data_IF_838356446990
#
_entry.id   IF_838356446990
#
_cell.length_a   1.000
_cell.length_b   1.000
_cell.length_c   1.000
_cell.angle_alpha   90.00
_cell.angle_beta   90.00
_cell.angle_gamma   90.00
#
_symmetry.space_group_name_H-M   'P 1'
#
loop_
_entity.id
_entity.type
_entity.pdbx_description
1 polymer ?
#
# COMPACT_ATOMS: atom_id res chain seq x y z
N UNK A 1 26.01 14.81 12.28
CA UNK A 1 25.20 13.98 12.43
C UNK A 1 24.64 14.23 10.76
N UNK A 2 24.71 13.63 9.58
CA UNK A 2 23.22 14.22 8.66
C UNK A 2 21.71 14.04 9.02
N UNK A 3 21.30 15.41 8.78
CA UNK A 3 19.68 15.56 9.31
C UNK A 3 19.05 15.64 8.12
N UNK A 4 18.26 14.36 7.55
CA UNK A 4 17.08 14.24 6.32
C UNK A 4 15.42 14.45 6.62
N UNK A 5 15.42 15.36 6.02
CA UNK A 5 13.65 15.98 6.61
C UNK A 5 12.61 15.07 5.43
N UNK A 6 11.46 14.47 5.68
CA UNK A 6 10.61 13.54 4.85
C UNK A 6 9.88 14.49 4.98
N UNK A 7 8.60 14.71 3.83
CA UNK A 7 7.57 15.26 3.89
C UNK A 7 6.70 14.42 3.14
N UNK A 8 5.81 13.74 3.91
CA UNK A 8 4.76 12.71 2.87
C UNK A 8 3.36 13.59 3.09
N UNK A 9 2.97 13.87 1.62
CA UNK A 9 1.88 14.29 1.55
C UNK A 9 0.53 13.07 0.75
N UNK A 10 0.07 13.10 1.20
CA UNK A 10 -0.98 11.89 0.85
C UNK A 10 -0.33 10.94 0.75
N UNK A 11 0.99 10.25 0.71
CA UNK A 11 1.85 9.42 0.50
C UNK A 11 1.78 8.11 1.88
N UNK A 12 1.24 9.25 2.94
CA UNK A 12 1.98 8.42 4.12
C UNK A 12 3.18 8.58 4.87
N UNK A 13 3.54 8.15 5.78
CA UNK A 13 4.76 7.99 6.13
C UNK A 13 5.64 6.93 5.15
N UNK A 14 7.10 7.54 5.34
CA UNK A 14 7.93 6.15 5.05
C UNK A 14 8.88 5.29 5.50
N UNK A 15 7.99 4.24 6.34
CA UNK A 15 9.05 3.68 7.74
C UNK A 15 9.94 2.78 7.27
N UNK A 16 9.99 1.93 5.84
CA UNK A 16 10.80 1.52 5.52
C UNK A 16 12.59 2.58 5.30
N UNK A 17 12.18 4.00 4.62
CA UNK A 17 12.86 4.85 5.39
C UNK A 17 13.47 5.24 7.06
N UNK A 18 12.58 5.34 7.62
CA UNK A 18 12.93 5.18 8.77
C UNK A 18 13.82 4.15 9.47
N UNK A 19 12.77 2.84 9.07
CA UNK A 19 14.40 1.56 9.50
C UNK A 19 15.15 1.37 8.70
N UNK A 20 15.56 2.00 7.61
CA UNK A 20 16.63 1.51 6.63
C UNK A 20 17.74 2.60 7.95
N UNK A 21 17.15 3.98 8.15
CA UNK A 21 18.04 4.95 9.12
C UNK A 21 18.63 4.25 10.21
N UNK A 22 17.66 3.41 10.68
CA UNK A 22 18.14 2.70 11.84
C UNK A 22 19.67 1.46 11.66
N UNK A 23 19.26 0.72 10.59
CA UNK A 23 20.20 -0.32 10.42
C UNK A 23 21.24 0.00 9.95
N UNK A 24 21.19 1.87 9.89
CA UNK A 24 22.66 2.50 8.99
C UNK A 24 23.40 2.81 10.30
N UNK A 25 22.49 3.22 11.38
CA UNK A 25 22.60 3.33 12.62
C UNK A 25 24.19 2.67 13.20
N UNK A 26 23.65 1.05 13.30
CA UNK A 26 24.32 -0.32 13.31
C UNK A 26 25.50 -0.10 12.40
N UNK A 27 25.85 0.05 11.53
CA UNK A 27 26.84 0.47 10.68
C UNK A 27 27.82 1.29 10.68
N UNK A 28 27.54 2.51 11.69
CA UNK A 28 27.73 3.49 12.18
C UNK A 28 28.08 4.80 10.75
N UNK A 29 26.68 4.36 10.32
CA UNK A 29 26.44 5.01 9.16
C UNK A 29 25.48 6.23 9.86
N UNK A 30 25.83 7.76 10.37
CA UNK A 30 24.62 8.55 11.03
C UNK A 30 23.81 9.31 10.16
N UNK A 31 22.79 8.77 10.09
CA UNK A 31 21.66 9.91 9.62
C UNK A 31 20.59 10.03 10.33
N UNK A 32 20.16 11.50 10.85
CA UNK A 32 18.75 11.13 11.57
C UNK A 32 17.32 11.50 10.85
N UNK A 33 16.69 10.73 10.24
CA UNK A 33 15.53 11.17 9.43
C UNK A 33 14.49 11.36 10.48
N UNK A 34 14.32 12.51 9.84
CA UNK A 34 12.11 13.13 10.68
C UNK A 34 11.40 13.15 9.53
N UNK A 35 10.27 12.54 10.08
CA UNK A 35 9.27 12.34 9.11
C UNK A 35 8.24 13.63 9.80
N UNK A 36 7.27 14.28 8.37
CA UNK A 36 6.16 14.71 8.78
C UNK A 36 5.18 14.49 7.65
N UNK A 37 3.95 14.21 8.43
CA UNK A 37 3.01 14.34 7.42
C UNK A 37 1.92 15.47 7.17
N UNK A 38 1.74 15.40 6.18
CA UNK A 38 1.13 16.90 5.48
C UNK A 38 -0.61 17.22 6.12
N UNK A 39 -1.36 15.89 6.22
CA UNK A 39 -2.08 16.16 7.21
C UNK A 39 -2.29 16.39 9.09
N UNK A 40 -1.22 15.76 9.55
CA UNK A 40 -0.81 16.27 10.74
C UNK A 40 -0.24 17.87 10.96
N UNK A 41 0.88 18.59 10.00
CA UNK A 41 1.10 19.68 9.99
C UNK A 41 -0.50 20.47 9.71
N UNK A 42 -1.69 20.38 9.07
CA UNK A 42 -2.37 21.00 9.24
C UNK A 42 -3.27 21.14 10.38
N UNK A 43 -3.48 20.34 11.05
CA UNK A 43 -3.91 20.10 12.30
C UNK A 43 -3.61 20.54 13.49
N UNK A 44 -2.03 20.50 13.66
CA UNK A 44 -1.72 20.50 14.82
C UNK A 44 -0.36 21.56 14.15
N UNK A 45 -0.83 23.19 15.08
CA UNK A 45 -0.24 24.26 14.62
C UNK A 45 1.58 23.86 15.46
N UNK A 46 1.65 23.20 16.75
CA UNK A 46 2.99 22.78 17.00
C UNK A 46 3.83 22.10 16.34
N UNK A 47 3.26 21.27 15.83
CA UNK A 47 3.86 19.92 14.85
C UNK A 47 4.31 21.13 13.53
N UNK A 48 3.48 21.74 12.93
CA UNK A 48 3.84 22.70 11.87
C UNK A 48 5.29 23.57 12.56
N UNK A 49 4.94 24.19 13.28
CA UNK A 49 6.40 24.99 14.25
C UNK A 49 7.57 24.34 14.25
N UNK A 50 7.39 22.99 14.83
CA UNK A 50 8.48 22.11 15.01
C UNK A 50 9.02 21.92 13.72
N UNK A 51 8.49 21.28 12.78
CA UNK A 51 9.00 21.31 11.24
C UNK A 51 9.56 22.44 10.65
N UNK A 52 8.90 23.63 11.22
CA UNK A 52 9.40 25.26 10.60
C UNK A 52 11.06 25.17 11.23
N UNK A 53 11.15 24.69 12.55
CA UNK A 53 12.27 25.35 13.23
C UNK A 53 13.07 23.94 12.93
N UNK A 54 12.65 22.64 12.67
CA UNK A 54 13.88 21.92 12.08
C UNK A 54 14.51 22.13 10.77
N UNK A 55 13.69 22.23 9.64
CA UNK A 55 14.29 22.70 8.01
C UNK A 55 15.58 23.61 8.00
N UNK A 56 15.68 24.61 8.61
CA UNK A 56 17.28 25.48 8.82
C UNK A 56 18.54 24.63 8.96
N UNK A 57 18.23 23.05 9.55
CA UNK A 57 19.08 22.48 10.23
C UNK A 57 19.31 21.10 8.97
N UNK A 58 18.55 20.85 8.28
CA UNK A 58 18.63 19.69 7.01
C UNK A 58 19.65 19.76 6.38
N UNK A 59 20.26 18.51 5.72
CA UNK A 59 21.19 18.36 5.04
C UNK A 59 20.55 17.83 3.48
N UNK A 60 19.27 17.68 3.58
CA UNK A 60 18.10 16.93 2.50
C UNK A 60 17.11 16.74 2.62
N UNK A 61 16.21 17.70 1.86
CA UNK A 61 14.67 17.24 2.21
C UNK A 61 14.13 16.76 1.24
N UNK A 62 13.49 15.76 1.18
CA UNK A 62 12.32 15.23 0.49
C UNK A 62 10.98 15.51 0.69
N UNK A 63 10.17 15.32 -0.37
CA UNK A 63 8.94 15.90 -0.57
C UNK A 63 8.52 14.95 -1.46
N UNK A 64 7.72 14.14 -0.92
CA UNK A 64 6.91 13.11 -1.29
C UNK A 64 4.91 13.67 -1.55
N UNK A 65 4.83 13.93 -2.95
CA UNK A 65 3.33 14.03 -3.05
C UNK A 65 2.78 13.15 -3.79
N UNK A 66 1.19 12.78 -3.36
CA UNK A 66 0.52 12.17 -3.91
C UNK A 66 -0.08 12.80 -4.18
N UNK A 67 -1.00 13.03 -5.86
CA UNK A 67 -1.03 14.04 -6.61
C UNK A 67 -0.39 15.51 -6.76
N UNK A 68 -0.87 16.61 -6.83
CA UNK A 68 -0.74 17.91 -6.71
C UNK A 68 0.30 18.45 -5.42
N UNK A 69 1.41 19.67 -5.43
CA UNK A 69 1.57 20.45 -4.65
C UNK A 69 0.41 21.00 -4.03
N UNK A 70 -0.70 21.67 -4.38
CA UNK A 70 -1.67 22.19 -4.13
C UNK A 70 -2.91 21.56 -3.11
N UNK A 71 -2.11 20.32 -2.71
CA UNK A 71 -2.87 19.53 -1.67
C UNK A 71 -2.09 19.83 -0.29
N UNK A 72 -0.74 20.48 -0.50
CA UNK A 72 0.22 20.67 0.50
C UNK A 72 -0.15 22.06 0.76
N UNK A 73 -0.77 22.32 1.68
CA UNK A 73 -1.80 23.75 1.74
C UNK A 73 -0.46 24.61 2.60
N UNK A 74 0.43 23.76 3.58
CA UNK A 74 1.60 24.53 4.17
C UNK A 74 2.56 24.57 3.03
N UNK A 75 2.96 23.98 1.86
CA UNK A 75 3.81 23.74 1.12
C UNK A 75 4.43 25.63 1.08
N UNK A 76 3.59 26.21 0.36
CA UNK A 76 4.14 27.78 0.11
C UNK A 76 5.26 28.83 1.34
N UNK A 77 4.94 28.12 2.78
CA UNK A 77 5.55 28.82 3.86
C UNK A 77 7.02 27.62 3.76
N UNK A 78 6.93 26.76 3.65
CA UNK A 78 7.91 25.92 3.95
C UNK A 78 9.09 25.98 2.86
N UNK A 79 8.66 26.45 1.34
CA UNK A 79 9.30 26.94 -0.06
C UNK A 79 9.93 28.03 0.27
N UNK A 80 9.35 28.96 1.00
CA UNK A 80 10.29 30.61 1.37
C UNK A 80 11.28 30.25 2.58
N UNK A 81 11.20 29.38 2.75
CA UNK A 81 12.71 29.08 4.05
C UNK A 81 13.58 28.00 3.41
N UNK A 82 12.68 27.03 3.05
CA UNK A 82 14.02 26.38 2.05
C UNK A 82 14.86 27.34 0.59
N UNK A 83 14.25 28.15 -0.04
CA UNK A 83 14.78 29.42 -1.13
C UNK A 83 15.77 29.84 -0.04
N UNK A 84 15.24 30.17 1.14
CA UNK A 84 16.13 31.36 2.05
C UNK A 84 17.46 31.17 2.38
N UNK A 85 17.28 29.68 3.03
CA UNK A 85 18.63 28.72 3.42
C UNK A 85 19.41 28.12 2.33
N UNK A 86 18.87 27.99 1.48
CA UNK A 86 19.44 26.98 0.03
C UNK A 86 19.37 25.88 0.19
N UNK A 87 18.88 24.92 1.24
CA UNK A 87 18.63 23.64 1.67
C UNK A 87 18.59 22.62 0.44
N UNK A 88 18.90 21.80 0.07
CA UNK A 88 18.95 20.89 -1.19
C UNK A 88 17.57 20.38 -0.79
N UNK A 89 16.35 20.00 -2.17
CA UNK A 89 15.01 19.55 -2.04
C UNK A 89 15.22 18.30 -2.99
N UNK A 90 14.65 17.48 -2.91
CA UNK A 90 13.81 16.35 -3.95
C UNK A 90 12.90 16.42 -3.61
N UNK A 91 11.89 16.85 -4.84
CA UNK A 91 10.31 17.08 -4.95
C UNK A 91 10.20 15.34 -5.84
N UNK A 92 9.64 14.85 -5.22
CA UNK A 92 8.69 13.79 -6.19
C UNK A 92 7.09 14.19 -6.30
N UNK A 93 6.64 14.25 -7.40
CA UNK A 93 5.06 14.05 -7.29
C UNK A 93 4.72 13.39 -8.54
N UNK A 94 3.16 12.70 -8.69
CA UNK A 94 2.71 11.73 -9.60
C UNK A 94 2.49 12.64 -10.74
N UNK A 95 2.97 13.93 -10.68
CA UNK A 95 2.75 15.46 -11.78
C UNK A 95 4.11 15.48 -12.49
N UNK A 96 4.76 14.87 -13.92
CA UNK A 96 5.80 15.40 -14.00
C UNK A 96 6.26 16.52 -14.44
N UNK A 97 5.07 17.38 -14.63
CA UNK A 97 5.03 18.81 -14.81
C UNK A 97 5.56 19.54 -13.32
N UNK A 98 4.90 19.36 -12.45
CA UNK A 98 5.34 19.76 -10.92
C UNK A 98 6.77 19.30 -10.87
N UNK A 99 7.23 18.32 -11.10
CA UNK A 99 8.75 17.67 -10.69
C UNK A 99 9.92 18.86 -11.81
N UNK A 100 9.18 19.10 -12.79
CA UNK A 100 10.37 19.80 -13.83
C UNK A 100 10.27 21.52 -13.28
N UNK A 101 8.81 21.45 -12.54
CA UNK A 101 8.95 23.17 -12.27
C UNK A 101 9.88 23.19 -10.84
N UNK A 102 9.87 22.16 -10.05
CA UNK A 102 10.70 22.26 -8.91
C UNK A 102 11.82 21.82 -8.75
N UNK A 103 12.36 21.52 -10.12
CA UNK A 103 14.17 20.69 -10.18
C UNK A 103 15.14 21.38 -9.71
N UNK A 104 14.60 22.75 -9.87
CA UNK A 104 15.76 24.02 -9.57
C UNK A 104 15.93 23.83 -7.85
N UNK A 105 15.47 23.10 -7.46
CA UNK A 105 15.50 22.77 -5.89
C UNK A 105 16.59 21.69 -5.25
N UNK A 106 16.71 20.84 -6.31
CA UNK A 106 18.00 19.65 -6.03
C UNK A 106 19.11 20.66 -6.69
N UNK A 107 19.74 20.42 -5.53
CA UNK A 107 21.45 21.34 -6.03
C UNK A 107 22.32 20.54 -6.80
N UNK A 108 22.17 19.06 -6.62
CA UNK A 108 23.11 17.91 -7.43
C UNK A 108 22.86 18.07 -8.86
N UNK A 109 23.84 17.06 -9.39
CA UNK A 109 23.44 16.47 -11.17
C UNK A 109 22.42 15.94 -11.24
N UNK A 110 22.08 16.16 -12.63
CA UNK A 110 21.24 15.19 -13.44
C UNK A 110 21.42 13.52 -12.67
N UNK A 111 22.67 13.22 -13.12
CA UNK A 111 22.42 11.49 -12.36
C UNK A 111 22.09 11.05 -11.45
N UNK A 112 22.32 12.36 -9.89
CA UNK A 112 21.97 12.24 -9.04
C UNK A 112 20.91 12.08 -8.75
N UNK A 113 19.95 12.98 -9.69
CA UNK A 113 18.38 13.48 -9.71
C UNK A 113 17.87 12.06 -9.87
N UNK A 114 18.15 11.48 -11.05
CA UNK A 114 17.30 10.60 -11.64
C UNK A 114 17.78 9.01 -10.60
N UNK A 115 18.92 9.33 -10.03
CA UNK A 115 19.20 8.18 -8.86
C UNK A 115 18.25 8.37 -7.76
N UNK A 116 18.50 9.32 -7.08
CA UNK A 116 17.32 9.76 -5.55
C UNK A 116 15.75 9.30 -6.23
N UNK A 117 15.60 9.75 -7.50
CA UNK A 117 14.26 9.32 -8.22
C UNK A 117 13.78 7.99 -8.35
N UNK A 118 14.91 7.12 -8.52
CA UNK A 118 14.84 5.35 -8.76
C UNK A 118 14.64 5.17 -7.54
N UNK A 119 15.73 5.62 -6.39
CA UNK A 119 15.20 5.04 -5.20
C UNK A 119 13.93 5.16 -4.35
N UNK A 120 13.09 6.58 -4.84
CA UNK A 120 12.21 6.45 -4.07
C UNK A 120 10.74 5.92 -5.03
N UNK A 121 10.74 6.18 -6.00
CA UNK A 121 9.90 5.69 -7.32
C UNK A 121 10.18 4.33 -6.95
N UNK A 122 10.66 3.19 -6.95
CA UNK A 122 11.16 2.00 -6.81
C UNK A 122 10.60 1.42 -5.85
N UNK A 123 11.01 2.03 -4.47
CA UNK A 123 10.86 1.79 -3.21
C UNK A 123 11.28 0.67 -2.63
N UNK A 124 11.03 -0.35 -1.23
CA UNK A 124 11.57 -1.24 -0.92
C UNK A 124 13.16 -0.77 -0.09
N UNK A 125 13.11 -1.46 1.41
CA UNK A 125 14.15 -1.19 2.37
C UNK A 125 16.01 -1.26 1.27
N UNK A 126 16.06 -1.66 0.74
CA UNK A 126 17.46 -1.62 -0.06
C UNK A 126 17.49 -0.57 -0.89
N UNK A 127 16.51 -0.14 -1.66
CA UNK A 127 16.41 1.20 -2.08
C UNK A 127 16.34 2.73 -1.06
N UNK A 128 15.86 2.76 0.26
CA UNK A 128 16.13 3.54 0.98
C UNK A 128 16.98 3.65 1.72
N UNK A 129 17.86 2.54 2.28
CA UNK A 129 19.21 2.34 2.72
C UNK A 129 20.39 2.91 1.33
N UNK A 130 19.73 2.72 0.05
CA UNK A 130 21.10 3.20 -1.07
C UNK A 130 20.63 4.87 -0.98
N UNK A 131 19.39 5.68 -0.83
CA UNK A 131 19.30 6.78 -0.84
C UNK A 131 19.67 7.60 0.10
N UNK A 132 19.59 6.63 1.43
CA UNK A 132 20.65 7.37 2.84
C UNK A 132 21.88 6.75 2.83
N UNK A 133 22.20 5.74 2.00
CA UNK A 133 24.17 6.09 1.58
C UNK A 133 24.40 7.19 0.55
N UNK A 134 23.26 7.49 -0.19
CA UNK A 134 23.74 8.44 -1.57
C UNK A 134 23.88 9.75 -0.58
N UNK A 135 22.98 9.87 0.29
CA UNK A 135 23.04 11.22 1.28
C UNK A 135 23.79 11.17 2.02
N UNK A 136 24.68 10.19 2.49
CA UNK A 136 26.05 10.51 3.18
C UNK A 136 27.22 10.56 2.86
N UNK A 137 27.27 10.00 1.28
CA UNK A 137 28.22 9.63 0.36
C UNK A 137 28.44 11.22 -0.46
N UNK A 138 27.05 12.01 -0.88
CA UNK A 138 26.96 13.09 -1.75
C UNK A 138 27.13 13.67 -0.75
N UNK A 139 27.19 14.42 0.83
CA UNK A 139 26.20 15.08 1.40
C UNK A 139 27.30 15.63 2.60
N UNK A 140 27.51 14.22 2.94
CA UNK A 140 28.33 14.12 4.02
C UNK A 140 29.94 13.92 3.65
N UNK A 141 30.10 13.57 2.20
CA UNK A 141 31.36 13.53 2.19
C UNK A 141 31.45 11.93 2.43
N UNK A 142 31.08 11.51 2.34
CA UNK A 142 31.85 9.52 3.07
C UNK A 142 32.24 9.04 1.72
N UNK A 143 32.79 7.52 2.17
CA UNK A 143 33.73 7.41 1.10
C UNK A 143 33.24 5.34 0.94
N UNK A 144 31.65 5.97 0.90
CA UNK A 144 31.17 4.41 0.96
C UNK A 144 30.63 4.24 -0.79
N UNK A 145 30.83 3.08 -0.95
CA UNK A 145 30.09 2.56 -2.26
C UNK A 145 28.37 3.04 -2.62
N UNK A 146 27.76 3.52 -3.56
CA UNK A 146 26.27 4.19 -3.80
C UNK A 146 26.07 3.02 -4.05
N UNK A 147 25.48 1.94 -4.00
CA UNK A 147 24.90 0.89 -4.45
C UNK A 147 23.42 1.53 -5.71
N UNK A 148 23.34 0.88 -6.87
CA UNK A 148 22.76 0.82 -7.97
C UNK A 148 20.95 0.52 -7.31
N UNK A 149 19.89 1.41 -7.82
CA UNK A 149 18.57 0.98 -7.61
C UNK A 149 18.33 -0.29 -8.08
N UNK A 150 17.60 -1.21 -6.77
CA UNK A 150 16.96 -2.67 -7.32
C UNK A 150 15.31 -2.67 -7.67
N UNK A 151 14.85 -3.21 -8.36
CA UNK A 151 13.53 -3.25 -8.28
C UNK A 151 13.09 -4.12 -7.48
N UNK A 152 12.02 -4.40 -6.29
CA UNK A 152 11.57 -5.11 -5.79
C UNK A 152 10.31 -5.87 -6.55
N UNK A 153 9.95 -6.82 -5.70
CA UNK A 153 9.24 -7.51 -6.60
C UNK A 153 7.38 -6.98 -6.52
N UNK A 154 6.95 -6.47 -7.35
CA UNK A 154 6.07 -5.90 -7.50
C UNK A 154 4.84 -6.81 -7.25
N UNK A 155 4.98 -8.16 -7.30
CA UNK A 155 3.32 -9.11 -7.15
C UNK A 155 4.01 -10.65 -6.67
N UNK A 156 2.98 -11.58 -6.10
CA UNK A 156 4.29 -12.88 -5.54
C UNK A 156 3.15 -13.35 -4.32
N UNK A 157 3.50 -14.90 -4.47
CA UNK A 157 2.70 -15.58 -2.69
C UNK A 157 3.05 -15.03 -1.89
N UNK A 158 2.64 -15.08 -0.86
CA UNK A 158 2.89 -14.51 0.38
C UNK A 158 2.06 -15.89 1.43
N UNK A 159 2.68 -16.73 1.78
CA UNK A 159 2.16 -18.06 2.93
C UNK A 159 2.98 -18.12 3.79
N UNK A 160 2.53 -18.15 5.76
CA UNK A 160 3.71 -17.90 6.32
C UNK A 160 4.11 -19.27 6.79
N UNK A 161 3.58 -20.43 5.94
CA UNK A 161 4.03 -21.82 5.87
C UNK A 161 5.10 -22.45 4.50
N UNK A 162 4.95 -20.87 3.63
CA UNK A 162 6.17 -21.09 2.18
C UNK A 162 6.87 -20.21 2.09
N UNK A 163 8.58 -20.48 1.66
CA UNK A 163 9.43 -19.61 1.34
C UNK A 163 8.99 -18.78 0.20
N UNK A 164 9.57 -17.55 0.75
CA UNK A 164 9.40 -16.21 0.14
C UNK A 164 9.53 -16.30 -1.47
N UNK A 165 8.80 -15.83 -2.43
CA UNK A 165 9.06 -16.07 -3.84
C UNK A 165 8.20 -17.39 -4.52
N UNK A 166 7.95 -18.24 -4.02
CA UNK A 166 7.09 -19.37 -4.30
C UNK A 166 6.44 -19.55 -5.92
N UNK A 167 6.63 -19.37 -6.91
CA UNK A 167 5.98 -19.64 -8.21
C UNK A 167 4.41 -20.00 -8.03
N UNK A 168 3.28 -19.60 -8.56
CA UNK A 168 2.18 -20.14 -8.27
C UNK A 168 2.07 -21.45 -8.76
N UNK A 169 2.62 -22.35 -10.25
CA UNK A 169 2.63 -23.45 -10.44
C UNK A 169 3.28 -24.75 -9.24
N UNK A 170 4.41 -23.90 -8.65
CA UNK A 170 4.69 -24.62 -7.55
C UNK A 170 3.74 -24.73 -6.53
N UNK A 171 3.27 -23.60 -6.11
CA UNK A 171 2.60 -23.43 -4.76
C UNK A 171 1.11 -24.50 -5.20
N UNK A 172 0.54 -24.38 -6.23
CA UNK A 172 -0.79 -25.19 -6.52
C UNK A 172 -0.49 -26.48 -6.64
N UNK A 173 1.15 -27.44 -6.70
CA UNK A 173 0.93 -28.92 -6.65
C UNK A 173 1.17 -29.49 -5.24
N UNK A 174 1.42 -27.58 -4.00
CA UNK A 174 1.62 -28.53 -2.80
C UNK A 174 0.87 -28.09 -1.82
N UNK A 175 -0.31 -27.37 -2.09
CA UNK A 175 -1.06 -26.66 -1.12
C UNK A 175 -2.26 -27.68 -0.92
N UNK A 176 -2.48 -27.67 0.12
CA UNK A 176 -4.24 -29.54 0.49
C UNK A 176 -4.96 -29.08 -0.78
N UNK A 177 -5.72 -30.38 -1.63
CA UNK A 177 -6.47 -30.09 -1.97
C UNK A 177 -7.94 -29.99 -1.49
N UNK A 178 -8.38 -28.79 -0.96
CA UNK A 178 -9.48 -29.09 -0.38
C UNK A 178 -10.89 -28.51 -1.25
N UNK A 179 -11.71 -28.93 -1.22
CA UNK A 179 -13.25 -28.32 -1.95
C UNK A 179 -12.91 -26.97 -2.15
N UNK A 180 -12.72 -25.98 -1.39
CA UNK A 180 -13.20 -24.29 -1.55
C UNK A 180 -11.88 -23.76 -1.41
N UNK A 181 -11.57 -22.61 -2.65
CA UNK A 181 -10.62 -22.27 -2.73
C UNK A 181 -10.73 -20.70 -2.92
N UNK A 182 -9.61 -20.21 -1.76
CA UNK A 182 -10.12 -18.34 -1.98
C UNK A 182 -9.15 -18.07 -2.40
N UNK A 183 -8.57 -16.66 -3.13
CA UNK A 183 -7.79 -15.98 -3.41
C UNK A 183 -7.84 -14.99 -2.35
N UNK A 184 -6.71 -14.35 -1.42
CA UNK A 184 -6.58 -12.94 -0.74
C UNK A 184 -5.30 -12.15 -1.70
N UNK A 185 -5.81 -10.83 -1.79
CA UNK A 185 -5.63 -9.97 -2.61
C UNK A 185 -4.93 -8.53 -1.96
N UNK A 186 -3.72 -8.67 -1.77
CA UNK A 186 -3.33 -6.96 -1.02
C UNK A 186 -2.20 -6.61 -1.16
N UNK A 187 -1.86 -5.29 -0.91
CA UNK A 187 -1.19 -4.41 -1.18
C UNK A 187 0.61 -4.79 -0.69
N UNK A 188 1.41 -4.82 -1.89
CA UNK A 188 2.67 -4.66 -2.12
C UNK A 188 3.76 -3.88 -1.02
N UNK A 189 2.90 -3.06 -0.42
CA UNK A 189 3.23 -2.10 0.58
C UNK A 189 3.62 -2.94 1.74
N UNK A 190 2.25 -3.36 2.19
CA UNK A 190 2.27 -4.50 3.80
C UNK A 190 3.46 -5.76 3.26
N UNK A 191 3.76 -6.07 2.10
CA UNK A 191 4.74 -7.32 1.94
C UNK A 191 6.06 -6.23 2.54
N UNK A 192 6.15 -5.49 1.38
CA UNK A 192 7.42 -4.77 1.42
C UNK A 192 7.81 -3.92 2.91
N UNK A 193 7.40 -3.54 3.50
CA UNK A 193 7.02 -3.35 4.90
C UNK A 193 7.19 -4.75 6.16
N UNK A 194 6.82 -5.89 5.88
CA UNK A 194 6.87 -6.90 6.79
C UNK A 194 5.56 -6.71 7.39
N UNK A 195 4.64 -5.93 6.96
CA UNK A 195 3.03 -5.78 8.09
C UNK A 195 2.28 -6.72 7.49
N UNK A 196 2.54 -8.07 7.93
CA UNK A 196 1.83 -9.20 7.71
C UNK A 196 0.86 -9.88 8.32
N UNK A 197 1.00 -9.68 9.10
CA UNK A 197 -0.10 -10.06 10.89
C UNK A 197 -1.10 -10.07 10.56
N UNK A 198 -1.43 -9.11 9.78
CA UNK A 198 -3.45 -9.24 9.35
C UNK A 198 -3.72 -10.07 8.29
N UNK A 199 -2.22 -9.99 7.18
CA UNK A 199 -3.10 -11.23 6.07
C UNK A 199 -2.87 -12.23 6.74
N UNK A 200 -1.58 -13.24 7.70
CA UNK A 200 -1.11 -13.96 8.29
C UNK A 200 -3.00 -14.75 9.12
N UNK A 201 -3.59 -13.85 10.05
CA UNK A 201 -4.55 -13.93 10.35
C UNK A 201 -5.31 -14.14 9.68
N UNK A 202 -5.65 -13.52 8.24
CA UNK A 202 -6.62 -13.84 7.53
C UNK A 202 -6.78 -15.32 6.72
N UNK A 203 -5.74 -15.57 6.42
CA UNK A 203 -5.29 -16.79 5.86
C UNK A 203 -5.25 -17.94 6.91
N UNK A 204 -5.03 -17.89 7.97
CA UNK A 204 -5.64 -18.61 9.30
C UNK A 204 -7.04 -19.25 9.39
N UNK A 205 -7.43 -17.95 9.62
CA UNK A 205 -9.18 -17.99 9.58
C UNK A 205 -9.47 -18.41 8.66
N UNK A 206 -9.72 -17.91 7.09
CA UNK A 206 -9.86 -18.92 6.01
C UNK A 206 -9.47 -20.75 6.00
N UNK A 207 -8.36 -20.59 6.05
CA UNK A 207 -7.77 -22.34 5.96
C UNK A 207 -8.33 -23.02 7.30
N UNK A 208 -8.91 -22.56 8.60
CA UNK A 208 -9.69 -22.96 9.30
C UNK A 208 -11.48 -23.71 8.86
N UNK A 209 -11.98 -22.84 8.01
CA UNK A 209 -12.83 -22.46 7.60
C UNK A 209 -13.11 -24.01 6.25
N UNK A 210 -11.72 -24.51 6.06
CA UNK A 210 -11.38 -25.47 4.85
C UNK A 210 -11.24 -24.86 3.52
N UNK A 211 -10.36 -23.69 3.39
CA UNK A 211 -10.31 -22.96 2.71
C UNK A 211 -8.58 -23.82 2.35
N UNK A 212 -8.36 -23.79 0.37
CA UNK A 212 -7.26 -23.88 0.12
C UNK A 212 -6.70 -22.29 0.22
N UNK A 213 -5.78 -21.13 0.71
CA UNK A 213 -5.91 -19.86 0.28
C UNK A 213 -4.49 -19.66 -0.68
N UNK A 214 -4.57 -18.66 -1.54
CA UNK A 214 -3.52 -18.23 -2.74
C UNK A 214 -3.82 -17.02 -2.18
N UNK A 215 -2.73 -16.46 -1.64
CA UNK A 215 -2.58 -14.76 -1.05
C UNK A 215 -1.80 -14.48 -1.92
N UNK A 216 -1.96 -13.05 -2.39
CA UNK A 216 -0.86 -12.72 -3.23
C UNK A 216 -0.74 -11.13 -2.79
N UNK A 217 0.15 -10.59 -2.79
CA UNK A 217 0.82 -9.34 -2.73
C UNK A 217 0.92 -8.55 -4.04
N UNK A 218 0.36 -7.44 -4.29
CA UNK A 218 0.76 -6.81 -5.73
C UNK A 218 0.90 -4.92 -5.93
N UNK A 219 1.06 -4.38 -6.70
CA UNK A 219 1.29 -3.42 -6.95
C UNK A 219 0.04 -3.23 -7.97
N UNK A 220 -1.09 -2.68 -8.28
CA UNK A 220 -2.19 -2.52 -8.19
C UNK A 220 -2.11 -1.50 -9.54
N UNK A 221 -1.28 -0.61 -9.52
CA UNK A 221 -0.92 -0.35 -11.03
C UNK A 221 -0.30 -0.33 -12.06
N UNK A 222 -0.29 -0.89 -13.55
CA UNK A 222 0.82 -1.02 -14.44
C UNK A 222 1.76 0.16 -13.90
N UNK A 223 2.97 -0.42 -14.22
CA UNK A 223 4.60 0.53 -14.16
C UNK A 223 5.60 -0.51 -14.93
N UNK A 224 6.18 0.09 -16.02
CA UNK A 224 6.82 -0.60 -16.61
C UNK A 224 8.13 -0.49 -16.23
N UNK A 225 8.86 1.02 -15.59
CA UNK A 225 9.94 1.01 -14.43
C UNK A 225 9.97 0.33 -13.27
N UNK A 226 8.84 -0.11 -12.91
CA UNK A 226 8.90 -1.07 -11.20
C UNK A 226 8.89 -2.66 -11.79
N UNK A 227 8.26 -2.58 -13.44
CA UNK A 227 7.65 -4.19 -13.89
C UNK A 227 6.46 -4.65 -13.14
N UNK A 228 5.63 -3.69 -12.76
CA UNK A 228 3.96 -4.42 -12.57
C UNK A 228 3.38 -4.23 -13.39
N UNK A 229 2.81 -5.30 -14.15
CA UNK A 229 2.07 -5.68 -15.06
C UNK A 229 0.73 -5.02 -15.19
N UNK A 230 0.46 -5.16 -13.42
CA UNK A 230 -1.02 -3.94 -13.12
C UNK A 230 -1.72 -5.52 -12.78
N UNK A 231 -3.23 -4.75 -11.41
CA UNK A 231 -4.21 -5.37 -11.55
C UNK A 231 -4.32 -6.68 -12.41
N UNK A 232 -5.29 -6.80 -13.73
CA UNK A 232 -5.68 -7.24 -14.40
C UNK A 232 -4.58 -8.43 -14.49
N UNK A 233 -3.44 -8.63 -15.09
CA UNK A 233 -2.74 -9.12 -15.79
C UNK A 233 -2.49 -10.33 -14.77
N UNK A 234 -2.42 -10.06 -12.91
CA UNK A 234 -2.63 -10.36 -11.29
C UNK A 234 -3.48 -11.10 -11.04
N UNK A 235 -4.49 -10.81 -11.67
CA UNK A 235 -5.94 -11.91 -11.67
C UNK A 235 -5.71 -12.59 -11.79
N UNK A 236 -5.42 -12.65 -13.51
CA UNK A 236 -5.48 -13.49 -14.85
C UNK A 236 -4.37 -14.42 -14.34
N UNK A 237 -3.23 -13.95 -14.05
CA UNK A 237 -2.11 -15.00 -13.71
C UNK A 237 -2.45 -15.82 -12.10
N UNK A 238 -2.72 -15.73 -11.20
CA UNK A 238 -2.62 -16.34 -10.02
C UNK A 238 -4.35 -16.46 -10.28
N UNK A 239 -5.03 -16.30 -10.65
CA UNK A 239 -6.82 -16.94 -9.67
C UNK A 239 -7.34 -17.34 -11.03
N UNK A 240 -7.04 -17.32 -12.03
CA UNK A 240 -7.66 -17.68 -13.25
C UNK A 240 -6.71 -18.93 -14.44
N UNK A 241 -7.25 -19.47 -14.62
CA UNK A 241 -6.50 -20.80 -15.98
C UNK A 241 -7.91 -20.73 -17.24
N UNK A 242 -7.50 -20.04 -18.21
CA UNK A 242 -7.94 -19.68 -19.47
C UNK A 242 -8.77 -18.55 -18.85
N UNK A 243 -10.12 -18.74 -19.07
CA UNK A 243 -11.16 -17.94 -18.87
C UNK A 243 -12.09 -18.33 -17.72
N UNK A 244 -11.51 -19.21 -16.62
CA UNK A 244 -12.24 -19.72 -15.47
C UNK A 244 -11.46 -19.34 -14.49
N UNK A 245 -11.95 -18.97 -13.08
CA UNK A 245 -11.60 -18.92 -12.03
C UNK A 245 -11.01 -19.97 -11.51
N UNK A 246 -10.00 -19.80 -10.76
CA UNK A 246 -9.67 -21.29 -10.07
C UNK A 246 -9.92 -20.80 -9.10
N UNK A 247 -10.30 -20.44 -8.44
CA UNK A 247 -11.22 -19.81 -6.63
C UNK A 247 -12.41 -19.74 -6.79
N UNK A 248 -12.93 -19.88 -5.01
CA UNK A 248 -14.58 -19.38 -5.26
C UNK A 248 -15.35 -18.36 -4.32
N UNK A 249 -14.19 -17.77 -4.08
CA UNK A 249 -14.06 -16.39 -3.21
C UNK A 249 -12.88 -15.38 -3.35
N UNK A 250 -13.08 -14.18 -3.71
CA UNK A 250 -11.74 -13.44 -3.60
C UNK A 250 -12.24 -12.80 -2.50
N UNK A 251 -10.65 -12.44 -1.35
CA UNK A 251 -10.60 -11.11 -0.13
C UNK A 251 -9.79 -10.06 -0.76
N UNK A 252 -10.15 -9.10 -0.98
CA UNK A 252 -9.45 -8.22 -1.30
C UNK A 252 -9.36 -7.16 0.31
N UNK A 253 -7.74 -7.19 0.55
CA UNK A 253 -7.30 -6.17 1.17
C UNK A 253 -6.66 -4.80 0.87
N UNK A 254 -7.20 -4.59 -0.07
CA UNK A 254 -6.37 -2.96 -0.69
C UNK A 254 -7.33 -1.95 -0.51
N UNK A 255 -7.01 -0.83 -0.38
CA UNK A 255 -7.11 0.50 -0.44
C UNK A 255 -6.82 0.90 -1.84
N UNK A 256 -8.47 0.50 -2.52
CA UNK A 256 -8.20 0.75 -3.73
C UNK A 256 -9.02 2.60 -3.95
N UNK A 257 -8.40 3.57 -3.51
CA UNK A 257 -8.14 4.89 -3.47
C UNK A 257 -8.76 5.23 -4.86
N UNK A 258 -9.59 5.10 -5.37
CA UNK A 258 -9.97 6.58 -6.20
C UNK A 258 -9.38 5.97 -8.14
N UNK A 259 -9.53 4.38 -8.44
CA UNK A 259 -9.34 4.23 -9.71
C UNK A 259 -10.67 3.34 -9.91
N UNK A 260 -11.42 3.68 -10.62
CA UNK A 260 -12.04 2.69 -11.48
C UNK A 260 -11.08 1.76 -12.04
N UNK A 261 -11.25 0.47 -11.83
CA UNK A 261 -10.26 -0.68 -12.85
C UNK A 261 -10.75 -0.15 -14.16
N UNK A 262 -11.72 0.13 -14.43
CA UNK A 262 -12.07 -0.03 -15.84
C UNK A 262 -11.70 1.30 -16.62
N UNK A 263 -11.59 2.36 -15.27
CA UNK A 263 -10.72 3.84 -16.38
C UNK A 263 -9.19 3.40 -16.32
N UNK A 264 -8.48 2.19 -15.46
CA UNK A 264 -7.31 2.12 -16.12
C UNK A 264 -7.00 1.39 -17.08
N UNK A 265 -7.92 0.21 -17.43
CA UNK A 265 -7.69 -0.48 -18.42
C UNK A 265 -8.61 0.13 -19.69
N UNK A 266 -9.23 1.05 -19.63
CA UNK A 266 -9.54 1.79 -20.69
C UNK A 266 -8.86 2.95 -21.27
N UNK A 267 -7.88 3.39 -20.28
CA UNK A 267 -7.30 3.80 -20.76
C UNK A 267 -5.78 2.87 -21.45
N UNK A 268 -5.53 2.08 -20.92
CA UNK A 268 -4.45 1.57 -21.72
C UNK A 268 -4.75 0.49 -23.07
N UNK A 269 -5.99 0.02 -23.05
CA UNK A 269 -6.83 -0.98 -24.02
C UNK A 269 -7.24 0.14 -25.52
N UNK A 270 -7.91 1.47 -24.52
CA UNK A 270 -8.70 2.14 -25.50
C UNK A 270 -10.02 1.36 -25.81
N UNK A 271 -10.24 0.67 -25.26
CA UNK A 271 -12.16 0.07 -25.35
C UNK A 271 -12.63 -0.19 -23.53
N UNK A 272 -13.35 -0.10 -23.96
CA UNK A 272 -14.55 -0.52 -22.62
C UNK A 272 -14.87 -1.67 -22.58
N UNK A 273 -13.92 -2.35 -21.32
CA UNK A 273 -14.10 -3.93 -21.35
C UNK A 273 -15.43 -3.75 -20.14
N UNK A 274 -15.74 -5.27 -19.42
CA UNK A 274 -16.77 -5.09 -18.80
C UNK A 274 -15.91 -5.12 -17.38
N UNK A 275 -16.11 -5.15 -16.44
CA UNK A 275 -15.71 -5.01 -15.02
C UNK A 275 -14.60 -6.09 -15.07
N UNK A 276 -13.39 -6.36 -14.36
CA UNK A 276 -12.60 -7.05 -14.27
C UNK A 276 -12.82 -8.39 -12.94
N UNK A 277 -13.63 -7.93 -12.35
CA UNK A 277 -14.24 -8.89 -11.49
C UNK A 277 -15.49 -9.94 -11.72
N UNK A 278 -16.27 -9.07 -12.32
CA UNK A 278 -17.55 -9.71 -13.65
C UNK A 278 -16.74 -10.91 -14.48
N UNK A 279 -15.65 -10.83 -14.81
CA UNK A 279 -14.87 -11.50 -15.99
C UNK A 279 -14.38 -12.63 -15.05
N UNK A 280 -13.55 -12.35 -13.53
CA UNK A 280 -13.31 -13.22 -12.32
C UNK A 280 -14.63 -13.78 -12.22
N UNK A 281 -15.90 -13.96 -12.29
CA UNK A 281 -17.00 -14.37 -11.61
C UNK A 281 -17.17 -15.01 -10.88
N UNK A 282 -16.31 -14.47 -9.83
CA UNK A 282 -16.20 -15.19 -8.28
C UNK A 282 -16.85 -14.16 -7.36
N UNK A 283 -17.72 -14.07 -6.16
CA UNK A 283 -17.70 -13.51 -4.96
C UNK A 283 -16.67 -12.83 -4.59
N UNK A 284 -16.39 -11.70 -4.21
CA UNK A 284 -15.23 -10.23 -3.92
C UNK A 284 -15.63 -9.67 -3.16
N UNK A 285 -15.58 -10.12 -1.76
CA UNK A 285 -15.00 -9.55 -0.34
C UNK A 285 -14.23 -8.10 -0.50
N UNK A 286 -14.61 -6.95 -0.20
CA UNK A 286 -13.75 -5.76 0.48
C UNK A 286 -13.63 -5.68 1.76
N UNK A 287 -12.56 -6.28 1.88
CA UNK A 287 -11.95 -5.39 4.06
C UNK A 287 -11.09 -4.52 4.06
N UNK A 288 -11.02 -4.16 5.35
CA UNK A 288 -10.63 -2.49 5.22
C UNK A 288 -9.76 -2.73 6.38
N UNK A 289 -9.01 -2.08 6.61
CA UNK A 289 -8.57 -1.60 8.23
C UNK A 289 -8.78 0.09 8.32
N UNK A 290 -9.61 -0.19 9.53
CA UNK A 290 -9.85 1.21 10.03
C UNK A 290 -8.81 2.32 10.36
N UNK A 291 -9.26 3.45 10.44
CA UNK A 291 -7.87 4.40 10.60
C UNK A 291 -8.04 5.16 12.36
N UNK A 292 -9.16 4.73 13.19
CA UNK A 292 -9.43 4.69 14.37
C UNK A 292 -9.24 3.33 15.18
N UNK A 293 -8.79 3.37 16.30
CA UNK A 293 -8.53 2.50 18.12
C UNK A 293 -9.32 1.53 17.19
N UNK A 294 -9.09 0.41 17.65
CA UNK A 294 -10.31 -0.74 18.24
C UNK A 294 -11.08 -0.66 19.02
N UNK A 295 -11.06 0.20 20.40
CA UNK A 295 -11.90 0.88 21.30
C UNK A 295 -12.55 2.00 20.73
N UNK A 296 -11.96 2.46 20.05
CA UNK A 296 -12.38 4.25 19.35
C UNK A 296 -14.05 3.18 18.92
N UNK A 297 -13.39 2.45 17.60
CA UNK A 297 -14.38 2.22 16.66
C UNK A 297 -15.33 1.25 17.15
N UNK A 298 -15.25 0.18 18.11
CA UNK A 298 -16.35 -0.61 18.77
C UNK A 298 -17.28 0.22 19.54
N UNK A 299 -16.90 1.98 19.95
CA UNK A 299 -17.99 2.25 20.65
C UNK A 299 -18.76 3.20 19.70
N UNK A 300 -18.02 3.25 18.73
CA UNK A 300 -18.68 4.38 17.37
C UNK A 300 -20.08 3.98 16.41
N UNK A 301 -21.20 4.64 17.08
CA UNK A 301 -22.25 4.19 16.86
C UNK A 301 -22.20 4.52 14.62
N UNK A 302 -21.37 5.47 14.34
CA UNK A 302 -21.40 5.77 12.95
C UNK A 302 -20.27 4.60 12.06
N UNK A 303 -19.71 4.17 12.98
CA UNK A 303 -18.74 3.02 12.65
C UNK A 303 -17.41 3.68 11.93
N UNK A 304 -17.56 3.93 10.54
CA UNK A 304 -16.32 4.79 9.74
C UNK A 304 -16.80 6.19 9.83
N UNK A 305 -15.62 7.22 9.89
CA UNK A 305 -15.81 8.24 9.38
C UNK A 305 -16.24 8.22 8.06
N UNK A 306 -16.61 9.69 7.83
CA UNK A 306 -16.83 10.28 6.19
C UNK A 306 -15.80 10.07 4.95
N UNK A 307 -14.16 10.34 5.01
CA UNK A 307 -13.00 10.38 5.09
C UNK A 307 -12.86 8.59 4.67
N UNK A 308 -13.27 7.97 5.39
CA UNK A 308 -13.43 6.15 5.34
C UNK A 308 -14.08 5.44 4.61
N UNK A 309 -15.81 5.78 4.72
CA UNK A 309 -16.43 6.13 3.76
C UNK A 309 -16.22 6.66 2.50
N UNK A 310 -15.95 7.90 2.03
CA UNK A 310 -15.56 7.89 1.07
C UNK A 310 -14.38 7.16 -0.16
N UNK A 311 -13.40 7.00 1.24
CA UNK A 311 -12.05 6.55 0.22
C UNK A 311 -12.08 4.68 -0.02
N UNK A 312 -12.81 3.88 1.12
CA UNK A 312 -13.04 2.74 0.77
C UNK A 312 -14.61 1.91 0.48
N UNK A 313 -15.33 2.89 0.79
CA UNK A 313 -17.09 2.21 0.28
C UNK A 313 -17.59 2.56 -1.00
N UNK A 314 -17.39 3.86 -1.69
CA UNK A 314 -18.31 4.30 -2.66
C UNK A 314 -17.43 3.82 -3.90
N UNK A 315 -15.97 3.71 -3.99
CA UNK A 315 -15.48 2.66 -5.19
C UNK A 315 -15.42 1.70 -5.62
N UNK A 316 -15.38 0.74 -4.38
CA UNK A 316 -15.72 -0.69 -4.01
C UNK A 316 -16.87 -1.18 -4.56
N UNK A 317 -18.42 -0.28 -3.76
CA UNK A 317 -19.32 -0.79 -4.60
C UNK A 317 -19.81 -0.33 -6.21
N UNK A 318 -18.99 0.60 -6.69
CA UNK A 318 -18.60 0.58 -8.25
C UNK A 318 -18.30 -0.58 -8.84
N UNK A 319 -16.79 -1.04 -8.51
CA UNK A 319 -16.39 -1.98 -8.62
C UNK A 319 -16.87 -3.59 -8.21
N UNK A 320 -18.26 -3.22 -7.60
CA UNK A 320 -19.36 -4.61 -7.76
C UNK A 320 -18.85 -4.97 -6.69
N UNK A 321 -17.97 -5.32 -5.45
CA UNK A 321 -17.71 -5.55 -4.61
C UNK A 321 -18.51 -5.58 -3.40
N UNK A 322 -18.40 -6.92 -2.29
CA UNK A 322 -19.49 -7.57 -1.06
C UNK A 322 -18.32 -6.33 -0.15
N UNK A 323 -19.04 -5.19 0.34
CA UNK A 323 -18.20 -4.21 1.48
C UNK A 323 -19.07 -5.01 2.89
N UNK A 324 -17.74 -5.60 3.46
CA UNK A 324 -17.59 -6.39 4.77
C UNK A 324 -17.88 -5.22 6.15
N UNK A 325 -16.48 -5.29 6.85
CA UNK A 325 -15.93 -5.43 7.92
C UNK A 325 -14.87 -4.49 8.41
N UNK A 326 -14.51 -4.10 9.10
CA UNK A 326 -12.99 -3.93 9.36
C UNK A 326 -12.54 -5.21 9.75
N UNK A 327 -10.81 -5.89 9.94
CA UNK A 327 -10.23 -6.72 10.29
C UNK A 327 -9.49 -6.69 10.73
N UNK A 328 -9.30 -5.16 10.91
CA UNK A 328 -7.70 -4.53 11.79
C UNK A 328 -8.27 -3.39 11.58
N UNK A 329 -7.03 -2.73 13.19
CA UNK A 329 -7.51 -1.20 13.65
C UNK A 329 -6.15 -0.58 13.42
N UNK A 330 -5.95 0.30 13.13
CA UNK A 330 -5.01 1.37 13.58
C UNK A 330 -4.65 1.59 14.81
N UNK A 331 -3.97 1.46 15.58
CA UNK A 331 -3.15 1.50 16.83
C UNK A 331 -1.94 2.86 17.08
N UNK A 332 -2.65 3.53 17.87
CA UNK A 332 -1.16 4.44 18.12
C UNK A 332 -0.33 4.07 19.00
N UNK A 333 1.21 4.18 18.70
CA UNK A 333 2.04 4.09 19.59
C UNK A 333 3.23 4.66 19.84
N UNK A 334 3.69 4.94 20.44
CA UNK A 334 4.34 6.50 21.49
C UNK A 334 5.19 7.32 19.79
N UNK A 335 5.38 6.27 18.49
CA UNK A 335 6.35 6.96 17.83
C UNK A 335 5.51 6.15 16.48
N UNK A 336 4.88 5.51 16.41
CA UNK A 336 4.67 4.77 15.29
C UNK A 336 2.83 4.31 15.26
N UNK A 337 2.23 4.55 13.96
CA UNK A 337 0.41 3.64 13.55
C UNK A 337 1.41 1.99 13.50
N UNK A 338 0.80 1.71 13.97
CA UNK A 338 0.65 -0.46 14.18
C UNK A 338 -0.30 -0.75 13.65
N UNK A 339 -0.61 -1.44 12.84
CA UNK A 339 -1.72 -2.45 12.64
C UNK A 339 -2.00 -3.48 13.44
N UNK A 340 -3.43 -3.57 14.03
CA UNK A 340 -3.70 -4.80 14.83
C UNK A 340 -4.76 -5.20 14.66
N UNK A 341 -4.63 -7.08 14.28
CA UNK A 341 -5.53 -7.64 13.43
C UNK A 341 -6.61 -8.10 14.58
N UNK A 342 -7.84 -7.89 14.22
CA UNK A 342 -9.51 -8.63 14.78
C UNK A 342 -9.70 -9.68 14.67
N UNK A 343 -9.19 -10.63 15.32
CA UNK A 343 -9.67 -12.57 15.17
C UNK A 343 -10.73 -12.65 15.12
N UNK A 344 -11.83 -12.24 15.88
CA UNK A 344 -12.93 -12.18 15.65
C UNK A 344 -13.82 -11.80 14.35
N UNK A 345 -13.44 -10.66 14.34
CA UNK A 345 -13.98 -10.27 12.70
C UNK A 345 -13.20 -10.97 11.22
N UNK A 346 -11.90 -11.09 11.52
CA UNK A 346 -11.58 -12.37 10.51
C UNK A 346 -12.02 -13.40 10.22
N UNK A 347 -12.60 -14.22 11.45
CA UNK A 347 -13.71 -15.46 11.40
C UNK A 347 -14.68 -14.95 10.79
N UNK A 348 -15.55 -13.86 10.84
CA UNK A 348 -16.53 -13.75 10.50
C UNK A 348 -16.34 -13.30 8.89
N UNK A 349 -15.85 -13.56 8.65
CA UNK A 349 -15.20 -12.87 7.23
C UNK A 349 -14.90 -14.58 6.84
N UNK A 350 -14.11 -14.96 7.18
CA UNK A 350 -14.01 -16.42 6.25
C UNK A 350 -15.36 -16.92 6.68
N UNK A 351 -16.10 -17.26 7.60
CA UNK A 351 -17.51 -17.82 7.54
C UNK A 351 -18.50 -17.05 6.08
N UNK A 352 -18.41 -15.92 6.11
CA UNK A 352 -18.95 -15.47 5.08
C UNK A 352 -18.24 -15.84 3.57
N UNK A 353 -17.01 -15.79 3.43
CA UNK A 353 -16.68 -16.61 2.01
C UNK A 353 -17.16 -17.64 1.94
N UNK A 354 -17.15 -18.71 3.12
CA UNK A 354 -17.21 -20.33 2.80
C UNK A 354 -18.91 -20.04 2.07
N UNK A 355 -19.47 -19.06 2.93
CA UNK A 355 -21.45 -19.31 2.92
C UNK A 355 -21.26 -18.67 0.96
N UNK A 356 -20.68 -17.63 0.39
CA UNK A 356 -20.41 -17.48 -0.85
C UNK A 356 -19.84 -18.69 -1.51
N UNK A 357 -18.56 -19.27 -1.73
CA UNK A 357 -18.03 -20.13 -1.96
C UNK A 357 -19.31 -21.09 -2.32
N UNK A 358 -19.89 -21.87 -1.23
CA UNK A 358 -20.79 -22.61 -0.64
C UNK A 358 -21.74 -22.03 -2.22
N UNK A 359 -22.22 -21.10 -1.84
CA UNK A 359 -23.61 -20.84 -2.94
C UNK A 359 -23.15 -21.09 -4.06
N UNK A 360 -22.01 -20.52 -4.36
CA UNK A 360 -21.68 -20.45 -6.14
C UNK A 360 -20.99 -22.03 -6.70
N UNK A 361 -20.81 -23.02 -6.25
CA UNK A 361 -20.89 -24.12 -6.08
C UNK A 361 -21.94 -24.94 -5.89
N UNK A 362 -23.04 -24.75 -5.23
CA UNK A 362 -24.21 -25.43 -5.04
C UNK A 362 -25.32 -25.15 -6.50
N UNK A 363 -25.07 -26.09 -7.28
CA UNK A 363 -26.39 -26.30 -8.38
C UNK A 363 -27.98 -25.49 -8.43
N UNK A 364 -28.14 -25.11 -8.96
CA UNK A 364 -29.47 -24.51 -9.14
C UNK A 364 -30.80 -24.73 -8.40
N UNK A 365 -30.77 -25.91 -8.91
CA UNK A 365 -31.88 -26.86 -8.23
C UNK A 365 -31.70 -27.23 -6.96
N UNK A 366 -30.57 -27.36 -6.17
CA UNK A 366 -30.22 -27.11 -4.79
C UNK A 366 -30.23 -25.57 -4.21
N UNK A 367 -29.96 -25.15 -4.68
CA UNK A 367 -30.03 -23.53 -3.80
C UNK A 367 -31.36 -23.09 -3.10
N UNK A 368 -31.23 -23.12 -1.68
CA UNK A 368 -32.43 -22.97 -0.98
C UNK A 368 -32.39 -21.45 -0.18
N UNK A 369 -33.54 -20.89 -0.90
CA UNK A 369 -33.68 -19.14 -0.40
C UNK A 369 -34.57 -19.02 0.40
N UNK A 370 -34.17 -18.19 1.53
CA UNK A 370 -35.37 -17.53 1.84
C UNK A 370 -35.61 -16.02 2.01
N UNK A 371 -37.14 -15.66 1.51
CA UNK A 371 -37.99 -14.40 0.67
C UNK A 371 -38.30 -13.77 2.36
N UNK A 372 -37.88 -12.39 2.86
CA UNK A 372 -37.86 -11.70 4.22
C UNK A 372 -39.20 -10.75 3.46
N UNK A 373 -40.38 -10.43 3.58
CA UNK A 373 -41.17 -9.90 3.21
C UNK A 373 -41.30 -8.58 4.68
N UNK A 374 -41.18 -7.11 4.16
CA UNK A 374 -41.93 -6.00 5.02
C UNK A 374 -43.28 -6.65 5.13
N UNK A 375 -43.80 -6.59 6.07
CA UNK A 375 -44.89 -6.50 6.41
C UNK A 375 -45.27 -4.84 6.81
#
# INVERSE_FOLDING_TARGET
MLKLLFFGCGTGDNQLLLQAAENLHEESCFIAVTSYLSYELNRKEETFTQALGNIPSADLIIINLHRSVSYFREFPRILEIIESKKIPVFLMSTIEEEMDEYRRLFSFSDPDYHQVYSYLHLGGLQNMRSLLLWTYVRIGGGDLSIPKPVKPSTHGIHHPGWYPGIQIAEYRMFIPKKSLKAGILFSQSLYLCKSLTVVDMLISSLENEDFDTIPVYCSFAPDSIRGSPGIVDIIRHYFMDENKATIDVLIVMMELSQVSINDLESKLTGMQQDNLFSELGVPVLQIYTTNQSYEEWEVNISGLSSLEISSHDVWQEYNEQIITVPVASHEQEENSRKIRGLEEYAEKIAKMAKAWAILRNTPVHERQFAKFLKT
#
